data_IF_565673532320
#
_entry.id   IF_565673532320
#
_cell.length_a   1.000
_cell.length_b   1.000
_cell.length_c   1.000
_cell.angle_alpha   90.00
_cell.angle_beta   90.00
_cell.angle_gamma   90.00
#
_symmetry.space_group_name_H-M   'P 1'
#
loop_
_entity.id
_entity.type
_entity.pdbx_description
1 polymer ?
#
# COMPACT_ATOMS: atom_id res chain seq x y z
N UNK A 1 -19.80 7.30 6.98
CA UNK A 1 -19.13 8.40 7.18
C UNK A 1 -18.14 8.47 5.83
N UNK A 2 -17.50 8.96 5.26
CA UNK A 2 -16.42 8.96 4.03
C UNK A 2 -15.19 8.27 4.06
N UNK A 3 -14.55 8.26 5.67
CA UNK A 3 -13.44 8.26 5.94
C UNK A 3 -13.75 6.59 6.11
N UNK A 4 -14.65 5.96 6.69
CA UNK A 4 -14.49 5.04 6.95
C UNK A 4 -15.12 3.87 5.53
N UNK A 5 -15.46 4.31 4.69
CA UNK A 5 -16.02 3.36 3.31
C UNK A 5 -14.69 3.72 2.41
N UNK A 6 -13.72 4.82 2.44
CA UNK A 6 -11.88 5.01 2.17
C UNK A 6 -11.50 4.37 2.84
N UNK A 7 -11.14 3.75 4.17
CA UNK A 7 -10.36 3.04 4.88
C UNK A 7 -10.49 1.37 4.26
N UNK A 8 -12.15 1.28 4.53
CA UNK A 8 -12.31 -0.12 3.43
C UNK A 8 -11.95 -0.19 1.94
N UNK A 9 -11.92 1.03 1.42
CA UNK A 9 -11.64 0.63 -0.10
C UNK A 9 -9.92 -0.18 0.32
N UNK A 10 -8.62 0.94 1.25
CA UNK A 10 -7.78 0.74 1.27
C UNK A 10 -7.50 -0.71 1.95
N UNK A 11 -7.91 -0.98 2.95
CA UNK A 11 -7.92 -2.41 3.07
C UNK A 11 -8.27 -3.62 2.18
N UNK A 12 -9.07 -3.19 1.27
CA UNK A 12 -9.50 -4.04 0.11
C UNK A 12 -8.29 -4.49 -0.53
N UNK A 13 -7.87 -3.09 -0.85
CA UNK A 13 -7.02 -2.79 -1.89
C UNK A 13 -5.62 -3.22 -1.51
N UNK A 14 -5.02 -3.46 -0.05
CA UNK A 14 -4.19 -3.98 0.31
C UNK A 14 -3.42 -5.33 0.32
N UNK A 15 -4.41 -6.65 0.08
CA UNK A 15 -3.90 -7.72 -0.39
C UNK A 15 -3.28 -7.66 -1.58
N UNK A 16 -4.09 -7.12 -2.54
CA UNK A 16 -3.93 -6.69 -3.91
C UNK A 16 -2.41 -6.68 -4.72
N UNK A 17 -2.14 -5.16 -3.72
CA UNK A 17 -1.16 -4.61 -3.79
C UNK A 17 0.17 -5.70 -3.47
N UNK A 18 0.20 -6.26 -2.17
CA UNK A 18 0.79 -7.27 -1.32
C UNK A 18 1.20 -8.50 -2.34
N UNK A 19 0.34 -8.85 -2.99
CA UNK A 19 0.53 -9.71 -3.89
C UNK A 19 1.29 -9.91 -5.21
N UNK A 20 0.97 -7.86 -5.66
CA UNK A 20 1.59 -7.77 -6.82
C UNK A 20 3.22 -7.69 -6.48
N UNK A 21 3.03 -7.35 -5.32
CA UNK A 21 4.80 -7.30 -4.83
C UNK A 21 5.49 -8.59 -4.49
N UNK A 22 4.80 -9.34 -4.30
CA UNK A 22 5.15 -10.76 -4.23
C UNK A 22 5.66 -11.88 -5.59
N UNK A 23 4.37 -11.25 -6.41
CA UNK A 23 4.51 -12.15 -7.82
C UNK A 23 5.44 -11.19 -8.81
N UNK A 24 5.69 -9.41 -8.70
CA UNK A 24 6.57 -8.65 -9.44
C UNK A 24 6.91 -7.72 -8.76
N UNK A 25 8.50 -8.40 -7.87
CA UNK A 25 9.11 -7.24 -6.77
C UNK A 25 9.81 -6.19 -7.47
N UNK A 26 10.29 -6.63 -8.99
CA UNK A 26 10.84 -5.86 -9.85
C UNK A 26 10.43 -4.68 -10.51
N UNK A 27 9.02 -4.70 -10.57
CA UNK A 27 7.82 -3.54 -11.11
C UNK A 27 7.64 -3.03 -9.88
N UNK A 28 8.19 -2.16 -9.55
CA UNK A 28 7.52 -1.31 -8.35
C UNK A 28 6.75 -0.51 -8.96
N UNK A 29 6.54 -0.06 -9.92
CA UNK A 29 5.65 0.57 -10.09
C UNK A 29 4.55 0.24 -10.18
N UNK A 30 4.22 -1.09 -10.25
CA UNK A 30 2.90 -1.72 -10.40
C UNK A 30 2.31 -1.76 -8.52
N UNK A 31 3.02 -1.36 -7.56
CA UNK A 31 2.46 -1.76 -6.64
C UNK A 31 3.11 -0.89 -5.40
N UNK A 32 4.14 -0.30 -5.83
CA UNK A 32 4.61 0.40 -4.79
C UNK A 32 3.82 1.86 -4.15
N UNK A 33 4.01 2.76 -5.47
CA UNK A 33 2.57 3.89 -4.68
C UNK A 33 1.33 3.54 -4.45
N UNK A 34 0.65 2.14 -4.85
CA UNK A 34 -0.40 1.54 -4.04
C UNK A 34 -0.21 1.57 -2.55
N UNK A 35 0.51 0.79 -2.23
CA UNK A 35 1.14 0.20 -1.07
C UNK A 35 1.11 1.42 -0.08
N UNK A 36 1.94 2.39 -0.46
CA UNK A 36 2.48 3.43 -0.10
C UNK A 36 1.25 4.61 0.21
N UNK A 37 0.20 4.53 -0.49
CA UNK A 37 -1.03 4.98 -0.30
C UNK A 37 -1.82 4.07 0.96
N UNK A 38 -2.39 3.11 0.59
CA UNK A 38 -2.39 1.59 1.29
C UNK A 38 -2.34 1.86 2.79
N UNK A 39 -0.70 2.24 3.22
CA UNK A 39 -0.47 2.12 4.45
C UNK A 39 -0.34 3.58 4.88
N UNK A 40 -0.02 4.75 4.16
CA UNK A 40 -0.42 6.03 5.09
C UNK A 40 -1.56 6.17 5.08
N UNK A 41 -2.47 5.51 4.36
CA UNK A 41 -4.45 5.61 5.12
C UNK A 41 -4.58 5.12 6.01
N UNK A 42 -4.00 3.56 6.45
CA UNK A 42 -4.52 2.31 7.37
C UNK A 42 -3.70 3.21 8.64
N UNK A 43 -2.77 3.83 8.32
CA UNK A 43 -1.86 4.29 9.69
C UNK A 43 -0.76 3.14 10.13
N UNK A 44 -0.21 2.42 8.79
CA UNK A 44 0.54 1.41 9.12
C UNK A 44 1.67 1.86 8.99
N UNK A 45 2.20 2.34 10.23
CA UNK A 45 3.50 2.96 10.23
C UNK A 45 4.90 2.19 10.04
N UNK A 46 4.76 1.07 10.49
CA UNK A 46 6.27 0.47 9.73
C UNK A 46 6.27 -0.24 8.50
N UNK A 47 5.32 -0.71 8.41
CA UNK A 47 5.12 -0.90 6.62
C UNK A 47 5.19 0.63 5.87
N UNK A 48 4.58 1.68 6.31
CA UNK A 48 5.21 2.65 5.97
C UNK A 48 6.14 3.03 5.54
N UNK A 49 7.11 3.27 7.08
CA UNK A 49 8.64 3.58 6.52
C UNK A 49 8.98 2.84 5.45
N UNK A 50 8.96 1.07 5.18
CA UNK A 50 10.01 0.33 4.75
C UNK A 50 9.05 0.91 2.89
N UNK A 51 7.99 1.12 2.80
CA UNK A 51 8.08 1.50 1.19
C UNK A 51 8.47 2.99 0.99
N UNK A 52 7.99 3.83 1.74
CA UNK A 52 8.90 4.95 1.70
C UNK A 52 10.68 4.93 1.42
N UNK A 53 11.40 4.05 2.35
CA UNK A 53 12.59 4.07 2.05
C UNK A 53 12.64 3.62 0.51
N UNK A 54 11.97 2.51 -0.34
CA UNK A 54 11.79 1.96 -1.43
C UNK A 54 11.51 3.28 -2.31
N UNK A 55 10.70 4.36 -2.30
CA UNK A 55 10.77 5.29 -2.61
C UNK A 55 12.13 6.28 -3.12
N UNK A 56 12.49 6.67 -1.78
CA UNK A 56 13.86 7.10 -1.69
C UNK A 56 15.22 6.84 -2.64
#
# INVERSE_FOLDING_TARGET
EAQAVVKKFYEEAKPFYEKARALKPDQQDLWLQGLYRVYYNLNMGPEFEEIDKLMK
#
